data_IF_428111701786
#
_entry.id   IF_428111701786
#
_cell.length_a   1.000
_cell.length_b   1.000
_cell.length_c   1.000
_cell.angle_alpha   90.00
_cell.angle_beta   90.00
_cell.angle_gamma   90.00
#
_symmetry.space_group_name_H-M   'P 1'
#
loop_
_entity.id
_entity.type
_entity.pdbx_description
1 polymer ?
#
# COMPACT_ATOMS: atom_id res chain seq x y z
N UNK A 1 10.41 22.21 -50.51
CA UNK A 1 11.11 23.26 -50.87
C UNK A 1 9.54 24.48 -50.12
N UNK A 2 10.70 25.40 -49.62
CA UNK A 2 9.80 26.17 -48.84
C UNK A 2 8.84 26.29 -47.68
N UNK A 3 8.34 27.11 -47.21
CA UNK A 3 9.06 28.17 -46.40
C UNK A 3 8.21 28.11 -44.99
N UNK A 4 8.89 28.63 -43.81
CA UNK A 4 9.21 29.30 -42.42
C UNK A 4 8.05 30.56 -41.93
N UNK A 5 7.82 30.63 -40.99
CA UNK A 5 7.73 31.40 -40.05
C UNK A 5 6.85 31.18 -38.96
N UNK A 6 7.51 31.07 -37.79
CA UNK A 6 8.38 31.95 -36.70
C UNK A 6 7.66 33.64 -36.38
N UNK A 7 7.58 33.42 -35.29
CA UNK A 7 7.31 34.51 -34.18
C UNK A 7 8.06 33.93 -32.80
N UNK A 8 9.05 34.49 -32.55
CA UNK A 8 9.66 34.38 -31.04
C UNK A 8 9.12 35.32 -30.20
N UNK A 9 8.98 35.12 -29.06
CA UNK A 9 9.18 36.36 -27.98
C UNK A 9 10.04 35.81 -26.72
N UNK A 10 11.08 35.84 -26.29
CA UNK A 10 12.06 36.08 -24.93
C UNK A 10 11.70 37.06 -24.28
N UNK A 11 11.90 36.67 -22.85
CA UNK A 11 12.06 36.85 -21.84
C UNK A 11 13.19 37.07 -21.17
N UNK A 12 14.30 37.55 -20.87
CA UNK A 12 15.95 36.73 -19.71
C UNK A 12 16.26 37.75 -19.04
N UNK A 13 17.49 37.17 -17.86
CA UNK A 13 17.84 38.19 -17.11
C UNK A 13 16.87 38.26 -15.84
N UNK A 14 17.53 38.06 -14.62
CA UNK A 14 18.98 38.00 -14.81
C UNK A 14 19.26 37.96 -12.76
N UNK A 15 19.84 36.50 -12.21
CA UNK A 15 20.93 36.27 -11.13
C UNK A 15 20.74 37.19 -9.91
N UNK A 16 21.66 36.11 -9.06
CA UNK A 16 22.01 36.62 -7.72
C UNK A 16 21.22 36.73 -6.78
N UNK A 17 21.61 36.24 -5.31
CA UNK A 17 22.91 35.90 -4.34
C UNK A 17 22.84 34.66 -3.58
N UNK A 18 23.52 34.28 -3.39
CA UNK A 18 24.20 33.79 -2.06
C UNK A 18 22.95 32.99 -0.90
N UNK A 19 23.23 31.61 -0.42
CA UNK A 19 24.23 30.77 0.28
C UNK A 19 24.95 31.64 2.07
N UNK A 20 24.90 30.68 2.82
CA UNK A 20 25.69 30.93 4.19
C UNK A 20 24.43 30.79 4.88
N UNK A 21 23.81 30.56 6.12
CA UNK A 21 25.24 29.74 6.63
C UNK A 21 24.12 28.58 8.23
N UNK A 22 24.60 27.52 8.03
CA UNK A 22 24.51 26.88 9.59
C UNK A 22 24.44 27.50 11.11
N UNK A 23 23.82 27.11 11.71
CA UNK A 23 24.08 26.82 13.33
C UNK A 23 23.12 27.89 14.47
N UNK A 24 22.83 27.05 15.47
CA UNK A 24 22.55 27.29 16.97
C UNK A 24 22.13 28.57 17.51
N UNK A 25 21.18 28.58 18.42
CA UNK A 25 20.80 28.60 19.68
C UNK A 25 19.62 28.07 20.27
N UNK A 26 19.97 27.80 21.40
CA UNK A 26 18.84 27.30 21.76
C UNK A 26 17.73 28.29 22.38
N UNK A 27 16.14 27.86 22.17
CA UNK A 27 15.40 28.73 23.72
C UNK A 27 14.12 27.79 23.94
N UNK A 28 14.02 27.68 25.24
CA UNK A 28 12.42 26.66 25.38
C UNK A 28 11.21 27.89 25.40
N UNK A 29 9.95 27.77 25.19
CA UNK A 29 9.13 28.07 25.11
C UNK A 29 8.17 27.91 26.70
N UNK A 30 8.07 29.47 27.76
CA UNK A 30 7.82 29.63 29.01
C UNK A 30 6.15 29.40 28.95
N UNK A 31 6.01 28.73 29.67
CA UNK A 31 4.68 28.72 30.18
C UNK A 31 4.63 29.28 31.84
N UNK A 32 3.60 29.86 32.20
CA UNK A 32 3.95 30.53 33.65
C UNK A 32 2.65 29.67 34.78
N UNK A 33 3.36 29.32 35.84
CA UNK A 33 2.03 29.38 36.86
C UNK A 33 1.29 28.74 37.55
N UNK A 34 1.65 28.09 37.87
CA UNK A 34 0.38 27.85 39.76
C UNK A 34 1.65 27.34 40.63
N UNK A 35 1.24 28.00 42.22
CA UNK A 35 2.32 27.54 42.83
C UNK A 35 2.37 26.56 43.44
N UNK A 36 3.34 26.16 44.25
CA UNK A 36 3.50 25.38 45.25
C UNK A 36 3.04 25.58 46.72
N UNK A 37 3.05 24.12 47.38
CA UNK A 37 4.15 23.80 48.66
C UNK A 37 3.78 22.41 49.29
N UNK A 38 5.31 22.20 49.89
CA UNK A 38 5.25 20.85 50.94
C UNK A 38 5.97 19.68 49.97
N UNK A 39 6.92 19.49 50.29
CA UNK A 39 8.34 19.26 50.92
C UNK A 39 8.39 18.01 51.41
N UNK A 40 9.38 17.69 51.13
CA UNK A 40 10.92 16.35 51.64
C UNK A 40 10.69 14.71 52.42
N UNK A 41 11.01 14.08 51.81
CA UNK A 41 11.19 12.56 52.21
C UNK A 41 10.76 11.91 53.27
N UNK A 42 11.27 10.80 52.79
CA UNK A 42 11.93 9.42 54.00
C UNK A 42 11.76 8.43 53.20
N UNK A 43 13.10 7.32 53.43
CA UNK A 43 13.81 6.20 53.46
C UNK A 43 12.49 5.05 53.66
N UNK A 44 12.92 3.90 53.04
CA UNK A 44 12.64 2.95 53.97
C UNK A 44 11.46 1.96 53.59
N UNK A 45 12.11 0.55 53.04
CA UNK A 45 11.43 -0.55 53.05
C UNK A 45 11.16 -1.62 54.44
N UNK A 46 9.78 -1.55 54.80
CA UNK A 46 9.97 -3.19 55.57
C UNK A 46 8.71 -4.09 55.10
N UNK A 47 9.06 -5.68 54.82
CA UNK A 47 8.33 -6.71 54.71
C UNK A 47 7.37 -6.72 55.58
N UNK A 48 6.64 -7.61 55.26
CA UNK A 48 6.15 -8.72 56.33
C UNK A 48 5.05 -8.77 57.37
N UNK A 49 3.57 -8.91 56.56
CA UNK A 49 2.51 -9.28 58.34
C UNK A 49 1.83 -10.81 57.96
N UNK A 50 1.63 -11.82 59.09
CA UNK A 50 1.54 -13.57 58.66
C UNK A 50 0.70 -12.90 60.30
N UNK A 51 -0.67 -14.28 60.11
CA UNK A 51 -1.31 -15.01 58.82
C UNK A 51 -2.69 -15.14 59.17
N UNK A 52 -3.19 -15.94 58.35
CA UNK A 52 -4.59 -16.68 58.59
C UNK A 52 -4.71 -17.67 56.64
N UNK A 53 -4.61 -19.07 56.85
CA UNK A 53 -4.93 -19.70 57.58
C UNK A 53 -5.71 -20.99 57.14
N UNK A 54 -5.89 -20.92 56.09
CA UNK A 54 -6.31 -21.95 54.56
C UNK A 54 -5.96 -22.11 53.60
N UNK A 55 -5.33 -23.50 53.23
CA UNK A 55 -4.85 -23.74 52.03
C UNK A 55 -5.51 -24.14 50.72
N UNK A 56 -6.29 -24.33 49.94
CA UNK A 56 -7.01 -24.79 48.75
C UNK A 56 -5.70 -24.90 47.70
N UNK A 57 -5.27 -25.74 47.02
CA UNK A 57 -4.46 -26.37 45.50
C UNK A 57 -5.38 -26.11 44.64
N UNK A 58 -5.58 -25.31 43.87
CA UNK A 58 -5.87 -25.31 42.55
C UNK A 58 -5.20 -25.81 41.97
N UNK A 59 -5.26 -26.87 41.27
CA UNK A 59 -4.42 -27.83 39.68
C UNK A 59 -4.37 -26.83 38.53
N UNK A 60 -3.48 -26.75 38.13
CA UNK A 60 -3.32 -26.35 36.66
C UNK A 60 -2.45 -27.78 36.14
N UNK A 61 -2.93 -27.52 34.63
CA UNK A 61 -2.72 -29.13 34.15
C UNK A 61 -1.37 -29.33 33.58
N UNK A 62 -0.57 -30.39 33.26
CA UNK A 62 0.77 -30.41 33.52
C UNK A 62 0.74 -30.61 31.68
N UNK A 63 1.27 -29.40 30.96
CA UNK A 63 1.57 -29.39 29.32
C UNK A 63 2.55 -28.44 28.84
N UNK A 64 3.51 -28.10 29.67
CA UNK A 64 4.62 -27.70 29.05
C UNK A 64 5.94 -28.19 29.57
N UNK A 65 6.33 -29.06 28.42
CA UNK A 65 7.57 -29.56 28.34
C UNK A 65 7.67 -28.60 26.96
N UNK A 66 9.28 -28.06 27.59
CA UNK A 66 10.47 -27.37 27.13
C UNK A 66 10.97 -28.12 25.47
N UNK A 67 10.72 -27.34 24.40
CA UNK A 67 11.60 -27.59 23.41
C UNK A 67 12.27 -26.47 23.03
N UNK A 68 13.60 -26.21 23.41
CA UNK A 68 14.24 -25.09 22.54
C UNK A 68 14.87 -25.57 21.62
N UNK A 69 13.29 -25.33 20.13
CA UNK A 69 13.80 -24.91 18.86
C UNK A 69 13.55 -23.64 18.40
N UNK A 70 14.19 -22.76 19.00
CA UNK A 70 14.48 -21.60 18.69
C UNK A 70 15.72 -21.40 17.60
N UNK A 71 15.37 -22.78 16.32
CA UNK A 71 16.57 -21.77 14.57
C UNK A 71 15.97 -21.91 14.15
N UNK A 72 15.93 -20.90 13.54
CA UNK A 72 15.64 -20.31 11.81
C UNK A 72 14.72 -21.07 10.95
N UNK A 73 13.45 -20.64 11.71
CA UNK A 73 12.06 -20.97 10.63
C UNK A 73 12.52 -19.58 9.92
N UNK A 74 13.24 -19.97 8.69
CA UNK A 74 13.54 -18.96 7.59
C UNK A 74 11.65 -18.92 6.98
N UNK A 75 11.48 -18.11 6.79
CA UNK A 75 9.95 -17.21 6.43
C UNK A 75 10.07 -17.73 5.14
N UNK A 76 9.42 -19.51 4.81
CA UNK A 76 9.49 -19.47 3.47
C UNK A 76 8.98 -18.39 2.84
N UNK A 77 9.67 -18.20 1.02
CA UNK A 77 9.51 -16.77 0.73
C UNK A 77 8.26 -17.16 -0.69
N UNK A 78 6.88 -16.84 0.07
CA UNK A 78 5.86 -16.65 -0.55
C UNK A 78 6.22 -16.10 -1.98
N UNK A 79 5.33 -16.49 -3.18
CA UNK A 79 5.18 -16.20 -4.23
C UNK A 79 4.08 -16.25 -5.28
N UNK A 80 3.49 -14.98 -5.61
CA UNK A 80 2.30 -14.99 -6.58
C UNK A 80 2.86 -16.09 -7.83
N UNK A 81 1.75 -16.74 -7.94
CA UNK A 81 1.56 -17.55 -9.14
C UNK A 81 1.66 -17.43 -10.72
N UNK A 82 1.57 -15.74 -10.65
CA UNK A 82 1.90 -14.54 -12.04
C UNK A 82 3.10 -13.81 -11.81
N UNK A 83 3.83 -14.52 -12.89
CA UNK A 83 5.04 -13.75 -13.28
C UNK A 83 5.24 -13.29 -14.23
N UNK A 84 6.02 -12.27 -13.97
CA UNK A 84 6.30 -10.94 -15.58
C UNK A 84 7.68 -11.42 -15.52
N UNK A 85 7.34 -11.69 -17.42
CA UNK A 85 8.63 -12.01 -18.03
C UNK A 85 8.80 -10.62 -19.53
N UNK A 86 9.94 -10.53 -19.36
CA UNK A 86 9.88 -8.68 -19.97
C UNK A 86 11.45 -8.92 -20.93
N UNK A 87 11.49 -8.46 -22.12
CA UNK A 87 12.37 -8.65 -22.98
C UNK A 87 12.72 -9.85 -23.87
N UNK A 88 11.41 -10.16 -24.08
CA UNK A 88 11.17 -11.50 -24.86
C UNK A 88 12.33 -10.96 -26.28
N UNK A 89 12.19 -12.15 -26.95
CA UNK A 89 12.15 -12.03 -28.63
C UNK A 89 10.75 -11.46 -29.40
N UNK A 90 11.27 -10.43 -30.45
CA UNK A 90 9.97 -9.73 -30.95
C UNK A 90 9.01 -10.73 -32.01
N UNK A 91 9.80 -12.11 -31.92
CA UNK A 91 9.67 -12.96 -32.93
C UNK A 91 8.92 -14.67 -32.40
N UNK A 92 9.23 -14.28 -30.51
CA UNK A 92 8.25 -15.33 -30.11
C UNK A 92 7.28 -16.08 -29.67
N UNK A 93 6.45 -16.61 -30.11
CA UNK A 93 5.37 -17.29 -29.96
C UNK A 93 4.32 -17.78 -28.25
N UNK A 94 3.17 -17.88 -28.26
CA UNK A 94 2.87 -18.72 -27.36
C UNK A 94 3.16 -20.02 -26.56
N UNK A 95 3.26 -20.69 -27.92
CA UNK A 95 3.66 -21.81 -27.57
C UNK A 95 5.50 -22.16 -27.54
N UNK A 96 6.58 -20.77 -27.98
CA UNK A 96 7.59 -21.40 -27.69
C UNK A 96 8.17 -20.91 -26.48
N UNK A 97 7.48 -19.69 -25.51
CA UNK A 97 7.46 -19.09 -24.36
C UNK A 97 6.92 -20.40 -23.46
N UNK A 98 6.03 -21.04 -23.74
CA UNK A 98 5.09 -22.44 -23.20
C UNK A 98 6.33 -23.47 -22.81
N UNK A 99 6.91 -23.66 -24.15
CA UNK A 99 8.04 -24.69 -24.41
C UNK A 99 9.44 -24.41 -22.79
N UNK A 100 9.28 -22.87 -23.11
CA UNK A 100 10.48 -22.69 -22.52
C UNK A 100 10.24 -22.77 -20.85
N UNK A 101 9.20 -22.35 -20.45
CA UNK A 101 9.03 -22.37 -19.05
C UNK A 101 7.95 -23.45 -18.43
N UNK A 102 7.48 -24.59 -19.26
CA UNK A 102 6.36 -25.55 -18.92
C UNK A 102 7.39 -26.74 -18.40
N UNK A 103 8.86 -26.74 -18.51
CA UNK A 103 9.74 -27.57 -17.40
C UNK A 103 9.50 -26.84 -15.93
N UNK A 104 9.44 -26.06 -15.09
CA UNK A 104 9.02 -25.59 -14.13
C UNK A 104 7.67 -25.99 -13.52
N UNK A 105 6.79 -26.37 -14.48
CA UNK A 105 5.39 -26.89 -14.02
C UNK A 105 4.54 -26.00 -15.08
N UNK A 106 3.29 -26.30 -14.87
CA UNK A 106 1.68 -26.16 -15.46
C UNK A 106 1.73 -25.05 -15.52
N UNK A 107 1.73 -24.37 -16.95
CA UNK A 107 1.43 -22.64 -16.84
C UNK A 107 0.20 -22.44 -18.08
N UNK A 108 0.02 -21.36 -18.31
CA UNK A 108 -0.88 -20.92 -18.89
C UNK A 108 -0.06 -19.24 -19.31
N UNK A 109 0.65 -18.27 -20.45
CA UNK A 109 0.80 -17.23 -21.38
C UNK A 109 -0.13 -16.78 -21.33
N UNK A 110 -0.30 -14.91 -20.62
CA UNK A 110 -1.07 -14.25 -20.81
C UNK A 110 -0.35 -13.18 -21.15
N UNK A 111 -1.16 -12.09 -22.35
CA UNK A 111 -1.01 -10.86 -22.61
C UNK A 111 -1.86 -9.81 -22.79
N UNK A 112 -1.64 -8.36 -22.26
CA UNK A 112 -1.99 -7.35 -22.27
C UNK A 112 -3.49 -7.40 -24.02
N UNK A 113 -4.74 -7.60 -24.14
CA UNK A 113 -5.40 -7.46 -24.84
C UNK A 113 -4.82 -8.89 -26.33
N UNK A 114 -4.06 -10.26 -25.47
CA UNK A 114 -4.28 -10.92 -26.21
C UNK A 114 -5.57 -11.83 -26.79
N UNK A 115 -6.79 -11.69 -26.00
CA UNK A 115 -8.03 -12.21 -26.03
C UNK A 115 -8.59 -11.69 -27.93
N UNK A 116 -8.19 -10.24 -27.57
CA UNK A 116 -9.01 -9.36 -28.76
C UNK A 116 -8.21 -8.87 -29.73
N UNK A 117 -7.00 -8.89 -29.92
CA UNK A 117 -5.94 -8.52 -31.08
C UNK A 117 -5.58 -9.74 -32.01
N UNK A 118 -6.44 -10.68 -31.95
CA UNK A 118 -5.42 -12.42 -32.61
C UNK A 118 -4.30 -12.53 -32.70
N UNK A 119 -3.25 -11.30 -31.70
CA UNK A 119 -2.14 -11.72 -32.08
C UNK A 119 -0.78 -12.73 -31.68
N UNK A 120 -0.03 -13.27 -32.17
CA UNK A 120 0.54 -14.26 -31.52
C UNK A 120 1.53 -14.24 -30.83
N UNK A 121 1.92 -12.60 -31.01
CA UNK A 121 3.50 -12.35 -30.59
C UNK A 121 2.85 -11.12 -29.02
N UNK A 122 3.69 -11.32 -28.20
CA UNK A 122 3.39 -10.82 -26.90
C UNK A 122 3.91 -9.15 -27.14
N UNK A 123 3.16 -8.14 -27.24
CA UNK A 123 3.42 -6.67 -27.61
C UNK A 123 4.44 -6.12 -26.64
N UNK A 124 5.34 -5.57 -27.39
CA UNK A 124 6.65 -4.47 -26.63
C UNK A 124 7.59 -6.04 -25.99
N UNK A 125 7.48 -7.12 -26.27
CA UNK A 125 8.45 -8.14 -25.60
C UNK A 125 8.47 -8.44 -24.53
N UNK A 126 6.66 -8.57 -23.62
CA UNK A 126 6.83 -9.04 -22.19
C UNK A 126 5.50 -9.99 -22.32
N UNK A 127 5.39 -10.77 -21.33
CA UNK A 127 4.14 -11.24 -21.37
C UNK A 127 3.88 -11.57 -19.44
N UNK A 128 3.24 -12.84 -19.27
CA UNK A 128 2.96 -12.83 -17.82
C UNK A 128 2.89 -14.44 -17.83
N UNK A 129 3.54 -15.32 -17.13
CA UNK A 129 3.38 -16.62 -16.74
C UNK A 129 1.96 -16.68 -15.31
N UNK A 130 1.10 -17.42 -15.95
CA UNK A 130 0.41 -18.07 -14.75
C UNK A 130 0.59 -19.52 -14.72
N UNK A 131 1.45 -19.62 -13.45
CA UNK A 131 1.55 -20.70 -12.98
C UNK A 131 0.33 -21.68 -11.97
N UNK A 132 -0.15 -23.10 -12.53
CA UNK A 132 -1.20 -23.80 -11.04
C UNK A 132 -0.75 -23.61 -10.23
N UNK A 133 0.76 -24.03 -9.66
CA UNK A 133 1.10 -23.96 -8.46
C UNK A 133 2.43 -22.95 -8.01
N UNK A 134 2.36 -23.03 -6.57
CA UNK A 134 3.43 -21.74 -6.22
C UNK A 134 4.90 -22.21 -6.25
N UNK A 135 5.37 -23.61 -5.87
CA UNK A 135 5.94 -24.45 -5.73
C UNK A 135 6.96 -24.32 -7.80
N UNK A 136 6.17 -24.41 -8.40
CA UNK A 136 6.25 -24.31 -9.83
C UNK A 136 7.27 -22.44 -10.03
N UNK A 137 6.64 -21.80 -9.47
CA UNK A 137 7.23 -19.92 -9.30
C UNK A 137 8.66 -20.40 -8.43
N UNK A 138 9.04 -20.89 -7.63
CA UNK A 138 10.10 -20.92 -6.77
C UNK A 138 11.08 -21.75 -7.82
N UNK A 139 10.77 -23.02 -7.99
CA UNK A 139 10.97 -23.80 -9.03
C UNK A 139 12.31 -22.96 -10.48
N UNK A 140 11.12 -22.21 -10.85
CA UNK A 140 11.51 -20.69 -11.67
C UNK A 140 12.95 -20.00 -11.15
N UNK A 141 12.28 -19.50 -10.03
CA UNK A 141 13.46 -18.87 -9.37
C UNK A 141 14.84 -19.38 -9.13
N UNK A 142 14.71 -20.30 -8.47
CA UNK A 142 15.79 -20.97 -8.19
C UNK A 142 16.39 -21.72 -9.45
N UNK A 143 16.21 -21.65 -10.50
CA UNK A 143 16.78 -21.74 -11.72
C UNK A 143 17.33 -20.83 -12.63
N UNK A 144 17.29 -19.37 -11.94
CA UNK A 144 17.58 -17.94 -13.03
C UNK A 144 18.63 -17.71 -12.77
N UNK A 145 19.57 -17.07 -13.43
CA UNK A 145 20.86 -16.16 -13.31
C UNK A 145 20.35 -14.79 -12.29
N UNK A 146 20.77 -14.60 -11.22
CA UNK A 146 20.83 -13.02 -10.18
C UNK A 146 21.72 -12.35 -10.75
N UNK A 147 21.40 -11.14 -11.37
CA UNK A 147 22.31 -9.87 -11.72
C UNK A 147 21.96 -8.52 -11.24
N UNK A 148 22.60 -8.32 -10.21
CA UNK A 148 21.89 -6.97 -9.48
C UNK A 148 20.42 -6.62 -9.21
N UNK A 149 20.38 -7.64 -8.29
CA UNK A 149 19.28 -8.23 -7.95
C UNK A 149 17.66 -8.27 -8.98
N UNK A 150 18.32 -8.76 -10.25
CA UNK A 150 17.11 -9.23 -11.28
C UNK A 150 17.34 -10.89 -11.50
N UNK A 151 16.35 -11.66 -11.55
CA UNK A 151 16.59 -12.53 -12.14
C UNK A 151 16.14 -12.73 -13.96
N UNK A 152 17.34 -13.57 -14.71
CA UNK A 152 17.30 -13.78 -15.47
C UNK A 152 16.93 -15.42 -16.01
N UNK A 153 16.11 -15.48 -17.14
CA UNK A 153 16.18 -16.68 -17.72
C UNK A 153 16.60 -16.90 -19.45
N UNK A 154 17.10 -17.66 -19.77
CA UNK A 154 17.84 -17.76 -21.30
C UNK A 154 16.44 -18.41 -21.56
N UNK A 155 16.02 -17.75 -23.06
CA UNK A 155 15.28 -18.70 -23.84
C UNK A 155 15.49 -17.96 -25.27
N UNK A 156 14.83 -19.18 -26.32
CA UNK A 156 15.53 -18.83 -27.98
C UNK A 156 14.35 -18.73 -28.38
N UNK A 157 13.74 -18.31 -29.71
CA UNK A 157 12.74 -17.80 -30.56
C UNK A 157 13.55 -18.48 -31.49
N UNK A 158 12.53 -18.20 -33.45
CA UNK A 158 13.28 -18.88 -34.05
C UNK A 158 14.36 -18.56 -34.84
N UNK A 159 14.44 -16.93 -34.89
CA UNK A 159 15.77 -15.91 -35.10
C UNK A 159 16.45 -15.81 -34.42
N UNK A 160 16.08 -15.85 -32.75
CA UNK A 160 17.08 -15.21 -31.98
C UNK A 160 17.59 -16.63 -30.78
N UNK A 161 18.95 -16.84 -30.94
CA UNK A 161 19.30 -17.94 -29.58
C UNK A 161 19.75 -17.35 -28.56
N UNK A 162 19.66 -17.92 -27.55
CA UNK A 162 19.86 -17.53 -26.23
C UNK A 162 19.82 -16.06 -25.65
N UNK A 163 19.03 -15.82 -25.71
CA UNK A 163 18.43 -14.31 -24.97
C UNK A 163 17.88 -14.46 -24.15
N UNK A 164 18.66 -13.77 -23.10
CA UNK A 164 18.40 -13.53 -21.91
C UNK A 164 17.32 -12.89 -21.49
N UNK A 165 16.31 -12.85 -20.90
CA UNK A 165 14.77 -12.59 -20.46
C UNK A 165 14.53 -12.33 -19.28
N UNK A 166 14.20 -10.99 -18.23
CA UNK A 166 13.90 -10.60 -16.79
C UNK A 166 12.80 -11.05 -16.51
N UNK A 167 12.71 -11.81 -15.65
CA UNK A 167 12.04 -12.89 -14.79
C UNK A 167 11.73 -11.51 -13.39
N UNK A 168 10.66 -11.85 -13.34
CA UNK A 168 9.97 -10.95 -11.60
C UNK A 168 8.79 -11.28 -11.41
N UNK A 169 9.55 -12.09 -10.54
CA UNK A 169 7.67 -12.90 -9.42
C UNK A 169 7.46 -11.43 -8.65
N UNK A 170 6.29 -11.78 -7.87
CA UNK A 170 5.69 -10.94 -6.81
C UNK A 170 5.92 -11.95 -5.45
N UNK A 171 6.55 -11.53 -4.51
CA UNK A 171 6.88 -11.67 -3.80
C UNK A 171 5.45 -11.20 -2.41
N UNK A 172 5.04 -12.33 -1.79
CA UNK A 172 3.68 -11.76 -1.02
C UNK A 172 3.75 -11.74 0.20
N UNK A 173 5.01 -11.49 1.03
CA UNK A 173 5.51 -10.18 1.85
C UNK A 173 5.76 -8.85 1.68
N UNK A 174 6.01 -8.59 0.12
CA UNK A 174 5.77 -7.14 -0.15
C UNK A 174 5.03 -6.75 -0.57
N UNK A 175 3.52 -7.07 -0.11
CA UNK A 175 2.20 -6.59 -0.43
C UNK A 175 1.53 -5.96 0.83
N UNK A 176 2.08 -5.78 1.81
CA UNK A 176 1.60 -5.03 2.96
C UNK A 176 2.93 -5.01 3.97
N UNK A 177 2.89 -3.39 4.56
CA UNK A 177 3.73 -3.42 5.31
C UNK A 177 3.33 -2.40 6.82
N UNK A 178 3.67 -2.66 7.84
CA UNK A 178 3.41 -2.32 8.81
C UNK A 178 4.87 -1.14 9.41
N UNK A 179 4.40 0.35 9.55
CA UNK A 179 5.50 0.96 10.07
C UNK A 179 6.30 1.07 11.28
N UNK A 180 4.56 0.81 12.23
CA UNK A 180 4.50 0.89 13.49
C UNK A 180 3.00 0.40 13.92
N UNK A 181 3.51 -1.28 14.54
CA UNK A 181 2.58 -1.98 15.28
C UNK A 181 1.93 -1.88 16.66
N UNK A 182 2.27 -0.73 16.98
CA UNK A 182 2.32 -0.23 18.63
C UNK A 182 0.75 0.62 17.79
N UNK A 183 0.70 1.40 16.98
CA UNK A 183 -0.77 2.18 16.54
C UNK A 183 -1.91 1.26 16.18
N UNK A 184 -2.98 1.38 16.23
CA UNK A 184 -4.47 1.31 16.18
C UNK A 184 -4.85 1.80 14.76
N UNK A 185 -4.91 1.32 13.73
CA UNK A 185 -4.99 1.22 12.65
C UNK A 185 -6.68 1.72 12.30
N UNK A 186 -6.78 2.84 12.07
CA UNK A 186 -7.93 3.55 11.53
C UNK A 186 -8.29 3.76 9.95
N UNK A 187 -9.08 2.65 9.86
CA UNK A 187 -9.62 2.39 8.09
C UNK A 187 -10.04 3.81 7.57
N UNK A 188 -10.55 5.05 8.54
CA UNK A 188 -10.81 6.68 8.27
C UNK A 188 -9.86 7.31 7.87
N UNK A 189 -8.93 7.44 8.47
CA UNK A 189 -7.33 7.81 8.49
C UNK A 189 -6.69 7.53 7.08
N UNK A 190 -7.33 6.44 6.21
CA UNK A 190 -6.60 5.78 5.14
C UNK A 190 -6.92 6.48 3.30
N UNK A 191 -6.23 6.29 3.10
CA UNK A 191 -6.01 6.82 1.66
C UNK A 191 -5.82 5.75 0.59
N UNK A 192 -6.49 5.88 -0.48
CA UNK A 192 -6.64 5.05 -1.51
C UNK A 192 -5.72 5.78 -2.98
N UNK A 193 -4.09 5.15 -2.82
CA UNK A 193 -3.98 5.25 -4.32
C UNK A 193 -3.81 4.37 -5.47
N UNK A 194 -4.25 5.84 -6.49
CA UNK A 194 -4.48 4.77 -7.62
C UNK A 194 -3.30 5.41 -8.74
N UNK A 195 -2.85 4.27 -9.62
CA UNK A 195 -1.90 4.11 -10.48
C UNK A 195 -0.06 4.03 -10.05
N UNK A 196 -0.84 3.24 -8.98
CA UNK A 196 0.77 2.83 -8.10
C UNK A 196 1.69 2.18 -9.24
N UNK A 197 2.65 2.21 -9.60
CA UNK A 197 3.75 0.94 -10.19
C UNK A 197 3.66 -0.38 -10.02
N UNK A 198 3.32 -1.57 -10.55
CA UNK A 198 3.17 -2.58 -10.05
C UNK A 198 4.18 -3.35 -9.65
N UNK A 199 5.45 -2.63 -9.63
CA UNK A 199 7.24 -3.40 -9.18
C UNK A 199 6.96 -2.78 -8.24
N UNK A 200 6.00 -0.96 -6.83
CA UNK A 200 6.61 -1.17 -5.98
C UNK A 200 5.63 -2.01 -4.73
N UNK A 201 6.81 -1.71 -4.25
CA UNK A 201 6.27 -2.69 -2.75
C UNK A 201 5.55 -1.93 -1.85
N UNK A 202 5.10 -2.59 -0.80
CA UNK A 202 4.36 -1.58 0.44
C UNK A 202 5.26 -0.47 1.16
N UNK A 203 6.59 -1.29 1.58
CA UNK A 203 8.00 -0.56 2.35
C UNK A 203 8.18 0.63 1.39
N UNK A 204 8.13 0.91 -0.06
CA UNK A 204 8.73 2.26 -0.18
C UNK A 204 7.50 2.86 -1.07
N UNK A 205 6.27 2.70 -0.81
CA UNK A 205 5.07 3.31 -0.35
C UNK A 205 4.81 3.76 0.27
N UNK A 206 5.48 3.23 2.01
CA UNK A 206 4.92 3.52 3.10
C UNK A 206 6.23 4.42 3.15
N UNK A 207 7.06 4.56 2.91
CA UNK A 207 8.42 5.25 3.09
C UNK A 207 8.23 6.73 2.04
N UNK A 208 7.56 6.85 1.28
CA UNK A 208 7.99 7.80 -0.08
C UNK A 208 6.58 8.42 1.16
N UNK A 209 4.78 8.22 1.35
CA UNK A 209 3.81 8.60 1.72
C UNK A 209 4.60 9.23 3.45
N UNK A 210 5.29 8.43 3.99
CA UNK A 210 5.76 8.84 5.14
C UNK A 210 7.10 10.76 5.50
N UNK A 211 7.59 10.32 4.24
CA UNK A 211 8.97 11.54 4.10
C UNK A 211 7.61 12.76 3.55
N UNK A 212 6.74 12.78 2.80
CA UNK A 212 5.84 13.52 2.12
C UNK A 212 4.94 14.22 3.44
N UNK A 213 4.04 13.10 4.22
CA UNK A 213 3.06 14.01 4.71
C UNK A 213 3.48 13.10 6.52
N UNK A 214 4.09 12.53 6.72
CA UNK A 214 4.61 11.97 8.14
C UNK A 214 3.17 11.05 8.89
N UNK A 215 3.56 10.31 9.68
CA UNK A 215 2.77 9.47 10.58
C UNK A 215 2.11 8.22 9.76
N UNK A 216 2.63 8.10 8.75
CA UNK A 216 2.04 6.78 8.28
C UNK A 216 2.38 5.86 9.02
N UNK A 217 1.48 4.59 9.26
CA UNK A 217 0.84 3.29 10.28
C UNK A 217 1.53 2.41 9.36
N UNK A 218 0.80 2.35 8.32
CA UNK A 218 0.58 1.35 7.42
C UNK A 218 0.59 1.55 6.08
N UNK A 219 1.19 0.72 4.72
CA UNK A 219 0.89 0.90 3.61
C UNK A 219 0.68 -0.62 3.46
N UNK A 220 -0.23 -0.75 2.41
CA UNK A 220 -0.28 -2.00 1.79
C UNK A 220 -0.97 -1.78 -0.32
N UNK A 221 -0.50 -2.57 -0.90
CA UNK A 221 -0.30 -3.06 -2.19
C UNK A 221 -1.69 -3.70 -2.53
N UNK A 222 -2.60 -2.85 -3.81
CA UNK A 222 -4.27 -3.82 -3.97
C UNK A 222 -3.51 -5.03 -4.75
N UNK A 223 -3.48 -6.17 -4.67
CA UNK A 223 -3.27 -7.03 -5.14
C UNK A 223 -4.72 -8.15 -5.67
N UNK A 224 -4.67 -8.79 -7.06
CA UNK A 224 -5.71 -9.59 -7.55
C UNK A 224 -6.27 -10.80 -5.98
N UNK A 225 -7.75 -11.06 -6.27
CA UNK A 225 -7.84 -11.82 -5.12
C UNK A 225 -7.17 -12.87 -5.53
N UNK A 226 -7.25 -13.73 -6.30
CA UNK A 226 -7.20 -14.96 -6.70
C UNK A 226 -5.44 -15.34 -7.05
N UNK A 227 -4.68 -14.23 -7.57
CA UNK A 227 -3.17 -14.41 -8.35
C UNK A 227 -2.45 -14.06 -7.08
N UNK A 228 -3.19 -13.07 -6.07
CA UNK A 228 -2.64 -12.11 -5.00
C UNK A 228 -1.17 -11.29 -5.80
N UNK A 229 -1.25 -10.93 -7.68
CA UNK A 229 -0.55 -9.94 -8.12
C UNK A 229 -0.61 -8.69 -8.30
N UNK A 230 0.21 -7.49 -7.90
CA UNK A 230 -0.44 -6.37 -8.10
C UNK A 230 -1.33 -5.87 -9.43
N UNK A 231 -2.43 -5.01 -8.69
CA UNK A 231 -3.42 -4.44 -9.72
C UNK A 231 -3.07 -3.13 -9.77
N UNK A 232 -1.84 -2.60 -9.61
CA UNK A 232 -1.47 -0.69 -9.66
C UNK A 232 -2.16 0.14 -8.92
N UNK A 233 -2.73 -0.16 -7.59
CA UNK A 233 -3.25 0.47 -6.92
C UNK A 233 -2.61 0.12 -5.03
N UNK A 234 -3.27 1.13 -4.10
CA UNK A 234 -2.57 1.10 -3.12
C UNK A 234 -3.14 1.53 -1.89
N UNK A 235 -2.75 1.21 -0.51
CA UNK A 235 -3.72 1.91 0.73
C UNK A 235 -2.70 2.43 1.71
N UNK A 236 -2.98 3.87 1.95
CA UNK A 236 -1.82 4.13 3.01
C UNK A 236 -2.59 4.47 4.44
N UNK A 237 -2.54 4.22 5.42
CA UNK A 237 -3.14 4.37 6.63
C UNK A 237 -2.65 5.39 7.41
N UNK A 238 -2.73 6.49 7.97
CA UNK A 238 -1.92 7.79 8.87
C UNK A 238 -2.61 7.34 10.38
N UNK A 239 -2.06 7.61 11.30
CA UNK A 239 -1.76 7.63 12.74
C UNK A 239 -2.57 8.84 13.14
N UNK A 240 -2.84 9.95 12.27
CA UNK A 240 -3.07 11.51 12.51
C UNK A 240 -3.83 11.89 11.64
N UNK A 241 -4.70 12.66 11.79
CA UNK A 241 -5.51 13.21 11.07
C UNK A 241 -5.44 14.61 10.19
N UNK A 242 -3.87 14.83 10.81
CA UNK A 242 -3.35 16.23 10.00
C UNK A 242 -2.71 15.47 8.79
N UNK A 243 -2.31 14.67 8.94
CA UNK A 243 -1.59 13.66 7.64
C UNK A 243 -2.05 13.11 6.53
N UNK A 244 -3.30 12.47 7.37
CA UNK A 244 -4.42 12.20 5.97
C UNK A 244 -5.35 12.79 5.32
N UNK A 245 -5.22 14.63 5.94
CA UNK A 245 -6.04 15.59 5.00
C UNK A 245 -4.88 16.08 4.14
N UNK A 246 -3.58 16.01 4.91
CA UNK A 246 -2.80 16.50 3.78
C UNK A 246 -2.44 15.88 2.47
N UNK A 247 -2.37 14.40 2.77
CA UNK A 247 -2.35 13.39 1.54
C UNK A 247 -3.84 13.65 0.57
N UNK A 248 -4.67 13.99 1.18
CA UNK A 248 -5.75 13.90 0.36
C UNK A 248 -6.09 15.52 -0.68
N UNK A 249 -5.61 16.42 0.54
CA UNK A 249 -5.41 17.81 -0.23
C UNK A 249 -4.28 17.71 -1.41
N UNK A 250 -3.18 17.35 -1.15
CA UNK A 250 -2.44 17.25 -2.09
C UNK A 250 -2.87 16.54 -3.90
N UNK A 251 -3.91 15.72 -3.27
CA UNK A 251 -4.40 15.03 -4.51
C UNK A 251 -3.86 14.14 -5.57
N UNK A 252 -2.39 14.55 -5.94
CA UNK A 252 -1.43 14.08 -6.79
C UNK A 252 -0.20 13.55 -5.99
N UNK A 253 0.48 12.48 -6.13
CA UNK A 253 2.07 12.20 -5.71
C UNK A 253 2.77 11.66 -6.80
N UNK A 254 3.91 12.33 -6.85
CA UNK A 254 4.83 11.17 -7.56
C UNK A 254 5.35 10.28 -6.97
N UNK A 255 5.59 8.85 -7.89
CA UNK A 255 5.81 7.87 -6.91
C UNK A 255 7.38 7.65 -7.87
N UNK A 256 8.19 7.72 -7.35
CA UNK A 256 9.98 7.29 -7.73
C UNK A 256 9.66 6.07 -7.58
N UNK A 257 10.25 4.69 -8.29
CA UNK A 257 10.57 3.34 -7.80
C UNK A 257 12.18 3.15 -9.75
N UNK A 258 13.32 2.96 -9.04
CA UNK A 258 14.18 2.91 -10.25
C UNK A 258 14.18 4.02 -11.20
N UNK A 259 14.08 3.66 -12.34
CA UNK A 259 13.96 4.51 -13.72
C UNK A 259 12.32 5.22 -13.70
N UNK A 260 11.73 4.37 -12.97
CA UNK A 260 10.05 5.25 -13.40
C UNK A 260 9.72 6.06 -12.37
N UNK A 261 9.85 6.93 -13.06
CA UNK A 261 8.68 8.20 -12.09
C UNK A 261 6.99 8.44 -12.46
N UNK A 262 6.17 8.07 -11.87
CA UNK A 262 5.01 8.53 -12.33
C UNK A 262 4.18 9.05 -11.27
N UNK A 263 2.90 10.29 -11.27
CA UNK A 263 2.34 10.31 -10.91
C UNK A 263 1.13 10.36 -10.81
N UNK A 264 0.74 9.49 -9.92
CA UNK A 264 -0.09 8.76 -8.97
C UNK A 264 -1.78 9.93 -8.39
N UNK A 265 -2.84 9.26 -8.43
CA UNK A 265 -3.77 10.04 -7.82
C UNK A 265 -4.09 9.38 -6.28
N UNK A 266 -3.93 10.35 -5.31
CA UNK A 266 -4.75 10.18 -4.28
C UNK A 266 -6.33 10.40 -3.35
N UNK A 267 -7.19 9.74 -3.36
CA UNK A 267 -7.95 9.69 -2.92
C UNK A 267 -8.77 9.28 -1.29
N UNK A 268 -9.95 9.93 -0.56
CA UNK A 268 -10.29 8.92 0.46
C UNK A 268 -10.69 7.51 0.05
N UNK A 269 -10.20 6.61 1.14
CA UNK A 269 -10.80 5.54 1.18
C UNK A 269 -11.87 5.22 1.89
N UNK A 270 -12.86 4.89 0.83
CA UNK A 270 -14.79 4.70 1.36
C UNK A 270 -14.72 3.39 2.19
N UNK A 271 -15.26 3.71 2.90
CA UNK A 271 -16.40 2.37 4.08
C UNK A 271 -17.33 2.35 3.51
N UNK A 272 -17.98 1.01 3.47
CA UNK A 272 -19.39 0.37 2.68
C UNK A 272 -20.34 0.56 4.59
N UNK A 273 -19.57 0.60 5.41
CA UNK A 273 -20.37 0.05 6.56
C UNK A 273 -20.64 1.25 7.78
N UNK A 274 -20.23 2.42 6.91
CA UNK A 274 -20.04 3.82 8.02
C UNK A 274 -21.82 4.56 8.35
N UNK A 275 -21.86 4.83 9.54
CA UNK A 275 -23.07 5.73 9.90
C UNK A 275 -23.03 7.02 9.55
N UNK A 276 -24.40 7.92 9.53
CA UNK A 276 -23.79 9.14 8.90
C UNK A 276 -23.35 9.42 10.18
N UNK A 277 -22.33 10.61 10.21
CA UNK A 277 -21.61 10.73 11.18
C UNK A 277 -22.61 11.88 12.32
N UNK A 278 -23.18 12.99 11.55
CA UNK A 278 -24.20 13.86 11.66
C UNK A 278 -25.12 12.92 12.44
N UNK A 279 -26.05 12.03 12.52
CA UNK A 279 -27.04 11.41 13.13
C UNK A 279 -27.18 10.19 13.40
N UNK A 280 -25.72 10.05 13.76
CA UNK A 280 -25.66 8.13 13.70
C UNK A 280 -26.12 7.16 13.77
N UNK A 281 -26.59 7.68 12.03
CA UNK A 281 -28.15 6.59 11.92
C UNK A 281 -29.06 6.43 12.46
N UNK A 282 -29.77 7.86 13.43
CA UNK A 282 -31.17 7.47 13.85
C UNK A 282 -32.31 7.86 12.60
N UNK A 283 -31.76 9.17 11.76
CA UNK A 283 -32.85 9.46 11.24
C UNK A 283 -33.52 8.52 10.25
N UNK A 284 -32.37 7.43 9.76
CA UNK A 284 -32.33 6.50 8.63
C UNK A 284 -32.68 5.28 9.40
N UNK A 285 -33.21 5.03 10.68
CA UNK A 285 -33.87 3.35 11.14
C UNK A 285 -32.17 2.47 11.08
N UNK A 286 -31.34 3.14 11.79
CA UNK A 286 -30.01 2.52 11.32
C UNK A 286 -29.28 2.15 10.48
N UNK A 287 -29.79 2.53 9.60
CA UNK A 287 -29.31 2.35 7.67
C UNK A 287 -27.85 3.17 7.70
N UNK A 288 -27.41 2.28 7.21
CA UNK A 288 -25.59 3.19 7.19
C UNK A 288 -25.84 4.31 6.22
N UNK A 289 -24.67 5.23 5.38
CA UNK A 289 -24.65 5.79 4.95
C UNK A 289 -24.69 5.96 3.28
N UNK A 290 -25.26 6.09 2.59
CA UNK A 290 -25.15 5.95 1.09
C UNK A 290 -24.04 7.02 0.58
N UNK A 291 -23.93 8.01 1.16
CA UNK A 291 -22.95 9.30 0.70
C UNK A 291 -21.96 9.85 1.23
N UNK A 292 -20.53 9.61 0.67
CA UNK A 292 -19.54 10.01 1.46
C UNK A 292 -19.04 11.49 0.76
N UNK A 293 -18.78 12.92 1.39
CA UNK A 293 -18.62 13.67 1.22
C UNK A 293 -16.80 13.93 1.06
N UNK A 294 -16.33 13.83 -0.39
CA UNK A 294 -14.61 13.64 0.10
C UNK A 294 -13.94 15.24 -0.40
N UNK A 295 -14.51 16.15 -0.23
CA UNK A 295 -14.44 17.71 0.36
C UNK A 295 -13.69 17.46 1.40
N UNK A 296 -12.79 18.68 1.59
CA UNK A 296 -11.73 18.43 2.52
C UNK A 296 -12.26 19.21 3.98
N UNK A 297 -13.19 19.88 3.41
CA UNK A 297 -13.80 20.91 4.35
C UNK A 297 -15.37 19.38 5.03
N UNK A 298 -15.07 18.57 4.70
CA UNK A 298 -16.83 17.10 5.48
C UNK A 298 -15.67 16.09 5.84
N UNK A 299 -14.94 15.17 5.06
CA UNK A 299 -14.61 14.14 4.95
C UNK A 299 -15.38 12.85 5.68
N UNK A 300 -16.81 13.35 5.65
CA UNK A 300 -17.52 12.79 6.59
C UNK A 300 -18.76 11.88 5.51
N UNK A 301 -19.49 10.82 6.08
CA UNK A 301 -20.91 10.06 5.77
C UNK A 301 -21.85 10.54 6.24
N UNK A 302 -22.36 10.73 5.18
CA UNK A 302 -24.01 11.46 5.56
C UNK A 302 -25.18 10.42 4.73
N UNK A 303 -26.31 10.56 5.71
CA UNK A 303 -27.51 9.73 4.88
C UNK A 303 -27.93 10.93 3.89
N UNK A 304 -29.24 10.40 2.91
CA UNK A 304 -29.68 11.03 2.00
C UNK A 304 -30.34 12.83 2.67
N UNK A 305 -30.94 12.62 4.37
CA UNK A 305 -31.45 13.53 4.63
C UNK A 305 -30.32 14.49 5.25
N UNK A 306 -28.96 14.31 6.04
CA UNK A 306 -28.16 15.27 6.35
C UNK A 306 -27.88 15.80 5.16
N UNK A 307 -27.61 14.76 4.16
CA UNK A 307 -26.73 15.42 3.13
C UNK A 307 -27.37 16.39 2.27
N UNK A 308 -28.98 16.37 1.91
CA UNK A 308 -29.42 17.51 1.77
C UNK A 308 -29.53 18.48 2.77
N UNK A 309 -29.70 19.09 3.97
CA UNK A 309 -29.44 19.77 4.74
C UNK A 309 -28.13 20.56 4.79
N UNK A 310 -27.18 19.84 4.97
CA UNK A 310 -25.96 20.46 5.06
C UNK A 310 -25.17 21.06 3.54
N UNK A 311 -25.37 20.16 2.41
CA UNK A 311 -25.44 20.88 1.39
C UNK A 311 -26.13 21.45 0.89
N UNK A 312 -27.11 21.81 0.84
CA UNK A 312 -27.76 22.98 0.69
C UNK A 312 -27.63 24.40 1.00
N UNK A 313 -26.49 24.36 2.29
CA UNK A 313 -26.31 25.80 2.56
C UNK A 313 -24.81 26.59 1.81
N UNK A 314 -25.23 27.79 1.84
CA UNK A 314 -23.90 28.58 1.16
C UNK A 314 -22.55 27.86 0.97
N UNK A 315 -21.39 28.19 0.04
CA UNK A 315 -20.12 27.39 0.46
C UNK A 315 -20.29 25.96 0.51
N UNK A 316 -20.90 24.48 0.04
CA UNK A 316 -21.45 23.72 0.01
C UNK A 316 -22.08 23.01 -1.11
N UNK A 317 -22.82 23.93 -1.65
CA UNK A 317 -23.83 23.20 -3.06
C UNK A 317 -22.69 23.02 -4.41
N UNK A 318 -21.79 22.83 -4.40
CA UNK A 318 -20.60 22.70 -5.24
C UNK A 318 -19.99 20.87 -4.77
N UNK A 319 -20.58 20.49 -3.23
CA UNK A 319 -19.70 19.59 -3.15
C UNK A 319 -20.39 18.06 -3.82
N UNK A 320 -19.77 17.13 -4.21
CA UNK A 320 -20.37 15.74 -5.41
C UNK A 320 -20.35 14.70 -3.93
N UNK A 321 -21.24 14.32 -4.26
CA UNK A 321 -21.48 12.96 -3.21
C UNK A 321 -20.57 11.72 -3.75
N UNK A 322 -19.77 11.31 -3.40
CA UNK A 322 -19.65 9.80 -3.71
C UNK A 322 -20.50 8.61 -3.87
N UNK A 323 -21.37 8.30 -4.67
CA UNK A 323 -22.58 6.90 -4.17
C UNK A 323 -22.08 6.19 -4.63
N UNK A 324 -21.96 4.86 -3.57
CA UNK A 324 -21.66 3.69 -3.46
C UNK A 324 -22.65 3.03 -5.18
N UNK A 325 -22.06 2.39 -6.09
CA UNK A 325 -23.13 1.33 -6.84
C UNK A 325 -22.98 0.24 -6.53
N UNK A 326 -23.88 -0.75 -6.24
CA UNK A 326 -23.84 -1.94 -6.04
C UNK A 326 -23.26 -2.34 -4.00
N UNK A 327 -24.47 -2.86 -3.44
CA UNK A 327 -23.82 -3.40 -2.67
C UNK A 327 -24.35 -5.48 -2.53
N UNK A 328 -23.96 -5.65 -4.08
CA UNK A 328 -23.96 -6.63 -4.25
C UNK A 328 -23.04 -7.52 -4.74
N UNK A 329 -21.70 -7.33 -4.08
CA UNK A 329 -20.43 -7.58 -4.30
C UNK A 329 -20.07 -8.52 -2.92
N UNK A 330 -19.85 -9.96 -3.15
CA UNK A 330 -19.72 -10.73 -2.02
C UNK A 330 -18.56 -9.76 -1.08
N UNK A 331 -18.52 -9.99 -0.09
CA UNK A 331 -17.53 -9.17 1.14
C UNK A 331 -16.36 -9.90 1.07
N UNK A 332 -15.51 -9.38 0.56
CA UNK A 332 -13.94 -9.82 1.65
C UNK A 332 -14.28 -10.29 2.90
N UNK A 333 -13.81 -10.88 3.69
CA UNK A 333 -14.12 -11.68 5.00
C UNK A 333 -13.03 -10.45 5.92
N UNK A 334 -14.06 -10.17 6.95
CA UNK A 334 -13.18 -8.92 7.99
C UNK A 334 -11.89 -9.03 8.13
N UNK A 335 -10.78 -8.74 7.99
CA UNK A 335 -9.44 -8.94 8.31
C UNK A 335 -9.36 -8.33 9.67
N UNK A 336 -8.97 -9.81 10.58
CA UNK A 336 -9.10 -9.61 11.85
C UNK A 336 -7.27 -8.98 11.61
N UNK A 337 -6.98 -8.06 12.43
CA UNK A 337 -5.68 -7.70 12.03
C UNK A 337 -5.07 -8.16 13.57
N UNK A 338 -4.36 -9.42 13.74
CA UNK A 338 -3.48 -10.18 14.73
C UNK A 338 -2.08 -9.87 14.89
#
# INVERSE_FOLDING_TARGET
MHLFNIISLDFHNSVAASIETWDLFESRPFFPGLDEHAAAAIMENPSSHIVDGQVFMASLPPGAQSSPHTLLQEKEEKYSRKVFVGGLPPDIDEEEISASFRRFGQLVVDWPHKAESKSFFPPKGYAFLLFQEESSVQTLIDSCIQEDDKLYLVVSSPTVKDKAVQIRPWRLNDADYVLNASLPLDPRKTVFVGGVPRPLKAIELATIMDRLYGCVCYAGIDTDPELKYPKGAGRVAFSNQQSYIAAISARFVQLQHGDIDKRVEVKPYVLDDQMCDECAGQRCGGKFAPFFCANVTCLQYYCEHCWGVIHSRSGREFHKPLVKEGAERPRPLQFRWC
#
